data_IF_612958328082
#
_entry.id   IF_612958328082
#
_cell.length_a   1.000
_cell.length_b   1.000
_cell.length_c   1.000
_cell.angle_alpha   90.00
_cell.angle_beta   90.00
_cell.angle_gamma   90.00
#
_symmetry.space_group_name_H-M   'P 1'
#
loop_
_entity.id
_entity.type
_entity.pdbx_description
1 polymer ?
#
# COMPACT_ATOMS: atom_id res chain seq x y z
N UNK A 1 -11.56 -2.24 9.89
CA UNK A 1 -10.31 -2.99 9.68
C UNK A 1 -9.48 -2.51 8.62
N UNK A 2 -8.12 -3.22 8.57
CA UNK A 2 -7.05 -2.39 7.42
C UNK A 2 -6.77 -3.86 6.94
N UNK A 3 -7.09 -3.50 5.31
CA UNK A 3 -6.50 -4.46 4.62
C UNK A 3 -4.85 -4.20 4.11
N UNK A 4 -3.80 -4.78 4.47
CA UNK A 4 -2.43 -4.52 3.45
C UNK A 4 -2.68 -4.97 2.39
N UNK A 5 -2.03 -4.46 1.34
CA UNK A 5 -2.21 -5.41 0.19
C UNK A 5 -0.48 -5.43 -0.30
N UNK A 6 0.54 -6.44 -0.24
CA UNK A 6 1.66 -6.42 -0.69
C UNK A 6 1.58 -6.29 -2.29
N UNK A 7 2.75 -5.87 -2.87
CA UNK A 7 2.27 -5.86 -4.63
C UNK A 7 1.70 -5.13 -5.05
N UNK A 8 1.34 -3.65 -4.66
CA UNK A 8 0.35 -2.69 -4.89
C UNK A 8 0.90 -2.03 -6.14
N UNK A 9 1.71 -2.59 -6.74
CA UNK A 9 1.97 -1.60 -8.00
C UNK A 9 2.03 -2.67 -8.94
N UNK A 10 1.60 -4.36 -8.89
CA UNK A 10 1.67 -5.06 -9.88
C UNK A 10 0.10 -5.33 -10.66
N UNK A 11 0.57 -6.07 -11.66
CA UNK A 11 -0.79 -5.90 -12.73
C UNK A 11 -2.44 -6.37 -11.61
N UNK A 12 -2.35 -7.49 -10.62
CA UNK A 12 -3.50 -7.77 -9.83
C UNK A 12 -3.46 -6.50 -9.12
N UNK A 13 -2.52 -6.08 -8.23
CA UNK A 13 -2.62 -5.88 -6.94
C UNK A 13 -3.58 -3.99 -6.99
N UNK A 14 -2.99 -3.59 -8.49
CA UNK A 14 -3.21 -2.23 -8.80
C UNK A 14 -4.77 -2.11 -8.58
N UNK A 15 -5.26 -3.59 -9.28
CA UNK A 15 -6.85 -3.68 -9.87
C UNK A 15 -7.34 -3.96 -8.41
N UNK A 16 -7.05 -4.97 -7.12
CA UNK A 16 -7.04 -5.33 -6.03
C UNK A 16 -7.05 -3.88 -5.18
N UNK A 17 -6.30 -3.52 -5.20
CA UNK A 17 -6.34 -1.68 -4.30
C UNK A 17 -7.52 -1.06 -4.77
N UNK A 18 -8.16 -0.57 -6.14
CA UNK A 18 -8.87 0.08 -7.11
C UNK A 18 -10.37 -0.61 -6.57
N UNK A 19 -10.18 -1.78 -6.44
CA UNK A 19 -11.56 -2.66 -5.65
C UNK A 19 -11.99 -1.96 -4.88
N UNK A 20 -11.28 -2.31 -3.77
CA UNK A 20 -11.39 -2.36 -2.23
C UNK A 20 -11.24 -0.40 -1.88
N UNK A 21 -10.73 0.37 -2.47
CA UNK A 21 -11.32 1.20 -2.40
C UNK A 21 -12.57 2.19 -2.88
N UNK A 22 -12.97 1.52 -4.06
CA UNK A 22 -14.34 1.73 -4.35
C UNK A 22 -15.13 1.35 -3.56
N UNK A 23 -15.14 0.22 -2.52
CA UNK A 23 -15.94 -0.25 -1.69
C UNK A 23 -15.99 -0.27 -0.34
N UNK A 24 -15.32 1.10 -0.55
CA UNK A 24 -14.61 1.70 1.32
C UNK A 24 -13.65 1.20 1.83
N UNK A 25 -13.13 0.54 1.91
CA UNK A 25 -12.75 -0.45 2.92
C UNK A 25 -11.36 0.49 3.53
N UNK A 26 -10.83 0.35 4.30
CA UNK A 26 -9.44 1.05 4.39
C UNK A 26 -8.66 0.36 3.96
N UNK A 27 -7.73 0.67 3.07
CA UNK A 27 -6.20 0.04 2.39
C UNK A 27 -5.05 0.43 2.68
N UNK A 28 -4.04 0.06 3.13
CA UNK A 28 -2.79 0.35 3.57
C UNK A 28 -2.03 -0.65 1.80
N UNK A 29 -1.38 -0.10 1.12
CA UNK A 29 -0.40 -0.25 0.39
C UNK A 29 1.27 -0.77 0.39
N UNK A 30 2.08 -1.65 0.41
CA UNK A 30 3.62 -1.75 0.07
C UNK A 30 3.97 -1.87 -1.25
N UNK A 31 4.76 -1.01 -1.00
CA UNK A 31 5.38 -0.92 -2.36
C UNK A 31 7.14 -0.77 -2.31
N UNK A 32 7.77 -0.90 -3.20
CA UNK A 32 9.33 -1.73 -2.86
C UNK A 32 9.82 0.33 -3.12
N UNK A 33 9.26 0.61 -3.93
CA UNK A 33 10.04 1.80 -4.53
C UNK A 33 8.71 2.69 -4.59
N UNK A 34 8.65 3.91 -3.95
CA UNK A 34 7.35 4.65 -3.86
C UNK A 34 6.93 6.11 -4.99
N UNK A 35 8.52 6.01 -5.08
CA UNK A 35 8.83 6.92 -6.57
C UNK A 35 8.07 6.46 -8.46
N UNK A 36 7.81 5.23 -8.10
CA UNK A 36 7.10 4.23 -8.92
C UNK A 36 5.69 4.20 -8.79
N UNK A 37 5.02 4.77 -7.60
CA UNK A 37 3.43 4.22 -7.22
C UNK A 37 2.83 5.71 -7.00
N UNK A 38 3.02 7.05 -7.60
CA UNK A 38 2.58 7.83 -7.27
C UNK A 38 0.78 7.84 -7.39
N UNK A 39 0.46 6.72 -8.76
CA UNK A 39 -0.97 6.44 -8.91
C UNK A 39 -1.78 6.13 -7.42
N UNK A 40 -0.99 5.36 -6.32
CA UNK A 40 -1.28 4.75 -5.14
C UNK A 40 -1.39 6.02 -4.25
N UNK A 41 -0.79 6.83 -4.59
CA UNK A 41 -0.65 7.97 -3.66
C UNK A 41 -1.61 8.61 -3.87
N UNK A 42 -2.03 9.12 -5.24
CA UNK A 42 -3.03 9.83 -5.29
C UNK A 42 -4.72 9.36 -4.81
N UNK A 43 -4.75 7.91 -5.21
CA UNK A 43 -5.66 7.02 -5.16
C UNK A 43 -6.16 7.31 -3.81
N UNK A 44 -5.33 6.59 -2.53
CA UNK A 44 -5.66 6.20 -1.04
C UNK A 44 -5.39 7.60 -0.47
N UNK A 45 -5.12 9.21 -0.77
CA UNK A 45 -5.20 10.18 -0.27
C UNK A 45 -4.03 10.23 1.01
N UNK A 46 -3.08 9.51 0.57
CA UNK A 46 -2.19 9.23 1.92
C UNK A 46 -1.12 8.40 1.62
N UNK A 47 0.25 8.64 2.14
CA UNK A 47 1.75 8.63 1.89
C UNK A 47 1.64 7.04 1.67
N UNK A 48 2.63 6.29 1.29
CA UNK A 48 2.54 4.85 0.87
C UNK A 48 3.36 4.34 1.87
N UNK A 49 3.69 3.31 2.31
CA UNK A 49 4.63 2.90 3.30
C UNK A 49 5.90 1.89 2.20
N UNK A 50 7.38 2.44 2.08
CA UNK A 50 7.85 1.49 2.04
C UNK A 50 7.82 -0.15 2.69
N UNK A 51 8.75 -0.83 1.85
CA UNK A 51 8.65 -2.31 2.63
C UNK A 51 9.97 -2.00 3.59
N UNK A 52 10.79 -1.08 3.23
CA UNK A 52 12.21 -0.83 4.47
C UNK A 52 11.91 -0.48 5.74
N UNK A 53 10.70 0.73 5.47
CA UNK A 53 10.17 1.60 6.61
C UNK A 53 9.10 0.49 7.71
N UNK A 54 8.40 -0.14 6.88
CA UNK A 54 7.84 -1.03 7.33
C UNK A 54 8.32 -2.59 8.32
N UNK A 55 9.22 -3.01 7.46
CA UNK A 55 10.06 -4.04 8.16
C UNK A 55 10.75 -3.70 9.35
N UNK A 56 11.67 -2.27 8.92
CA UNK A 56 12.36 -1.66 10.60
C UNK A 56 11.64 -1.36 11.29
N UNK A 57 10.38 -1.14 11.60
CA UNK A 57 9.32 -0.59 12.94
C UNK A 57 8.62 -2.25 13.34
N UNK A 58 8.49 -3.19 12.43
CA UNK A 58 8.28 -4.30 13.00
C UNK A 58 9.34 -4.99 13.70
N UNK A 59 10.52 -5.17 13.10
CA UNK A 59 12.28 -5.22 13.80
C UNK A 59 12.05 -4.57 15.54
N UNK A 60 11.72 -2.90 15.12
CA UNK A 60 11.84 -2.43 16.54
C UNK A 60 10.67 -2.82 17.40
N UNK A 61 9.51 -3.33 17.34
CA UNK A 61 8.62 -4.04 18.25
C UNK A 61 8.56 -5.28 19.12
N UNK A 62 9.77 -5.91 18.74
CA UNK A 62 10.12 -6.92 19.03
C UNK A 62 11.10 -6.83 20.17
#
# INVERSE_FOLDING_TARGET
MTILVTGATGTVGRQVVDQLVKRGADVRALVRDTAKANFLTALLGRPLRSYRDFASKIAASA
#
